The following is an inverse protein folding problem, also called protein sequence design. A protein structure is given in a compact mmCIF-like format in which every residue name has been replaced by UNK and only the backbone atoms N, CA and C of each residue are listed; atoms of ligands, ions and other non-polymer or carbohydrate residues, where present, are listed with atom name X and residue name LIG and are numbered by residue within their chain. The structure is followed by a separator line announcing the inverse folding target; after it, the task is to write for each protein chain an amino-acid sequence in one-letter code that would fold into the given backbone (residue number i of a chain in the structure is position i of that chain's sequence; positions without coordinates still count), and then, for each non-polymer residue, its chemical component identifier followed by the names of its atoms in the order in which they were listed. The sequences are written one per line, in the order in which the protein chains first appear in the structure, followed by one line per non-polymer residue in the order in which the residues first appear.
data_IF_287510337380
#
_entry.id   IF_287510337380
#
_cell.length_a   1.000
_cell.length_b   1.000
_cell.length_c   1.000
_cell.angle_alpha   90.00
_cell.angle_beta   90.00
_cell.angle_gamma   90.00
#
_symmetry.space_group_name_H-M   'P 1'
#
loop_
_entity.id
_entity.type
_entity.pdbx_description
1 polymer ?
#
# COMPACT_ATOMS: atom_id res chain seq x y z
N UNK A 1 0.50 4.35 -1.07
CA UNK A 1 -0.66 4.85 -0.98
C UNK A 1 -1.69 4.08 0.15
N UNK A 2 -1.19 2.57 0.04
CA UNK A 2 -2.25 1.80 0.90
C UNK A 2 -2.09 2.09 2.50
N UNK A 3 -1.29 2.47 3.07
CA UNK A 3 -0.90 2.15 4.35
C UNK A 3 -1.69 3.64 5.31
N UNK A 4 -1.89 4.54 4.62
CA UNK A 4 -2.68 5.59 5.03
C UNK A 4 -4.23 5.35 5.46
N UNK A 5 -4.38 4.73 4.70
CA UNK A 5 -6.22 4.46 5.07
C UNK A 5 -6.31 3.55 6.09
N UNK A 6 -5.63 2.78 6.48
CA UNK A 6 -6.08 2.22 7.61
C UNK A 6 -6.05 2.94 9.38
N UNK A 7 -7.31 3.37 9.29
CA UNK A 7 -7.76 3.81 10.53
C UNK A 7 -6.91 3.57 11.63
N UNK A 8 -6.55 2.21 11.71
CA UNK A 8 -5.31 2.24 13.08
C UNK A 8 -4.15 2.72 12.79
N UNK A 9 -3.80 2.90 12.33
CA UNK A 9 -2.42 4.33 11.68
C UNK A 9 -2.30 5.39 12.35
N UNK A 10 -3.83 5.77 12.06
CA UNK A 10 -3.84 6.96 12.84
C UNK A 10 -4.11 7.09 13.86
N UNK A 11 -4.87 6.40 14.66
CA UNK A 11 -5.09 6.50 16.05
C UNK A 11 -3.63 5.72 16.76
N UNK A 12 -3.28 5.07 15.87
CA UNK A 12 -0.93 5.06 16.56
C UNK A 12 -0.69 5.98 16.57
N UNK A 13 -0.81 6.64 15.23
CA UNK A 13 0.43 7.66 15.30
C UNK A 13 -0.22 8.56 16.14
N UNK A 14 -1.25 8.93 16.60
CA UNK A 14 -2.06 10.26 17.49
C UNK A 14 -1.92 9.97 18.69
N UNK A 15 -1.81 8.70 19.11
CA UNK A 15 -1.36 7.94 20.24
C UNK A 15 0.32 8.09 20.69
N UNK A 16 0.97 8.33 19.67
CA UNK A 16 2.44 8.18 19.89
C UNK A 16 2.86 9.75 19.88
N UNK A 17 2.19 10.60 19.16
CA UNK A 17 1.94 12.12 19.41
C UNK A 17 1.70 12.48 20.40
N UNK A 18 0.81 12.20 21.38
CA UNK A 18 0.47 12.17 22.01
C UNK A 18 1.42 11.91 24.07
N UNK A 19 1.93 10.55 23.17
CA UNK A 19 2.49 10.21 24.51
C UNK A 19 4.02 11.23 24.01
N UNK A 20 4.58 11.50 22.81
CA UNK A 20 5.86 12.44 22.83
C UNK A 20 5.63 13.90 23.18
N UNK A 21 4.31 14.63 23.04
CA UNK A 21 4.10 15.41 23.67
C UNK A 21 3.95 15.57 25.14
N UNK A 22 3.25 14.96 25.30
CA UNK A 22 3.48 14.65 27.22
C UNK A 22 4.85 14.63 28.00
N UNK A 23 5.50 13.74 27.66
CA UNK A 23 7.01 13.27 27.38
C UNK A 23 7.52 15.12 27.81
N UNK A 24 7.33 15.90 26.61
CA UNK A 24 7.84 16.92 26.36
C UNK A 24 7.23 18.24 27.28
N UNK A 25 6.21 17.82 27.49
CA UNK A 25 5.65 19.04 28.83
C UNK A 25 5.77 18.94 30.10
N UNK A 26 5.95 17.57 30.41
CA UNK A 26 6.33 16.74 31.69
C UNK A 26 8.21 17.45 31.74
N UNK A 27 9.03 17.19 30.60
CA UNK A 27 10.44 17.66 30.35
C UNK A 27 10.67 19.44 31.06
N UNK A 28 9.41 19.94 30.35
CA UNK A 28 9.70 21.29 30.39
C UNK A 28 9.08 21.81 31.75
N UNK A 29 8.30 21.52 32.43
CA UNK A 29 8.01 21.11 34.22
C UNK A 29 9.57 20.74 35.16
N UNK A 30 10.13 20.07 35.12
CA UNK A 30 11.09 19.36 34.79
C UNK A 30 12.31 20.86 34.86
N UNK A 31 12.38 21.42 34.03
CA UNK A 31 13.19 22.30 33.81
C UNK A 31 12.81 23.60 34.25
N UNK A 32 11.61 23.93 34.83
CA UNK A 32 10.86 24.70 35.50
C UNK A 32 10.88 24.82 36.87
N UNK A 33 11.59 23.15 37.58
CA UNK A 33 11.50 23.33 38.91
C UNK A 33 13.26 23.33 39.12
N UNK A 34 14.14 23.62 38.20
CA UNK A 34 15.58 23.98 38.34
C UNK A 34 15.33 25.83 39.08
N UNK A 35 16.88 25.88 39.90
CA UNK A 35 16.52 27.36 40.24
C UNK A 35 16.81 28.51 39.29
N UNK A 36 15.63 29.03 38.82
CA UNK A 36 15.90 29.84 37.49
C UNK A 36 16.75 31.08 37.99
N UNK A 37 17.07 31.77 38.99
CA UNK A 37 18.12 32.50 39.20
C UNK A 37 19.62 32.32 38.61
N UNK A 38 20.07 31.50 39.36
CA UNK A 38 21.15 31.19 38.68
C UNK A 38 21.50 30.65 37.34
N UNK A 39 20.32 30.33 36.54
CA UNK A 39 20.01 29.83 34.96
C UNK A 39 20.13 30.83 34.12
N UNK A 40 18.78 31.78 34.16
CA UNK A 40 18.93 33.02 33.52
C UNK A 40 19.97 33.70 33.63
N UNK A 41 21.30 33.79 34.31
CA UNK A 41 22.11 35.09 34.05
C UNK A 41 23.29 33.35 33.12
N UNK A 42 23.47 32.59 33.41
CA UNK A 42 24.66 31.60 32.05
C UNK A 42 23.43 31.55 30.68
N UNK A 43 22.53 31.51 30.86
CA UNK A 43 21.65 31.73 29.77
C UNK A 43 21.89 33.01 28.82
N UNK A 44 22.31 33.99 29.40
CA UNK A 44 22.21 35.56 28.78
C UNK A 44 24.05 35.43 28.19
N UNK A 45 24.82 34.85 28.94
CA UNK A 45 25.86 34.82 29.05
C UNK A 45 26.52 33.58 28.02
N UNK A 46 26.13 32.36 27.80
CA UNK A 46 26.25 31.10 27.19
C UNK A 46 25.70 30.94 25.96
N UNK A 47 24.40 31.55 25.93
CA UNK A 47 23.67 31.52 24.42
C UNK A 47 23.18 30.16 24.60
N UNK A 48 22.83 29.25 23.08
CA UNK A 48 22.79 28.02 22.68
C UNK A 48 23.49 26.91 23.67
N UNK A 49 24.79 27.46 24.11
CA UNK A 49 25.57 25.87 24.27
C UNK A 49 25.25 25.91 26.23
N UNK A 50 24.53 26.78 26.53
CA UNK A 50 23.81 26.45 28.00
C UNK A 50 22.92 25.86 28.07
N UNK A 51 22.01 26.12 26.86
CA UNK A 51 21.03 25.15 26.73
C UNK A 51 20.73 23.87 26.67
N UNK A 52 21.76 23.61 25.65
CA UNK A 52 22.23 22.30 25.54
C UNK A 52 23.07 21.53 26.83
N UNK A 53 23.37 22.54 27.12
CA UNK A 53 24.12 21.41 29.05
C UNK A 53 23.30 21.17 29.61
N UNK A 54 22.09 22.20 30.04
CA UNK A 54 21.54 22.35 30.48
C UNK A 54 20.04 20.99 30.08
N UNK A 55 20.33 20.43 29.05
CA UNK A 55 19.34 19.21 28.33
C UNK A 55 20.33 18.08 29.07
N UNK A 56 21.67 18.08 29.20
CA UNK A 56 22.13 17.24 28.90
C UNK A 56 21.95 16.80 30.68
N UNK A 57 22.65 17.98 31.36
CA UNK A 57 22.10 17.98 33.17
C UNK A 57 20.91 17.32 33.51
N UNK A 58 19.73 17.66 32.88
CA UNK A 58 18.90 17.06 33.20
C UNK A 58 18.73 15.71 32.28
N UNK A 59 19.43 15.29 31.56
CA UNK A 59 18.88 13.84 31.11
C UNK A 59 19.89 13.28 31.87
N UNK A 60 21.22 13.13 32.88
CA UNK A 60 21.94 12.70 34.01
C UNK A 60 21.24 12.73 34.99
N UNK A 61 20.40 13.77 35.44
CA UNK A 61 19.63 13.72 36.41
C UNK A 61 18.03 13.20 37.00
N UNK A 62 17.95 12.86 35.32
CA UNK A 62 16.43 12.34 35.32
C UNK A 62 16.16 11.72 36.30
N UNK A 63 16.84 10.45 36.11
CA UNK A 63 16.41 9.36 37.34
C UNK A 63 16.62 9.71 38.47
N UNK A 64 16.98 10.54 39.01
CA UNK A 64 17.13 11.08 40.40
C UNK A 64 15.94 12.04 40.71
N UNK A 65 15.03 12.53 39.79
CA UNK A 65 14.43 13.40 39.79
C UNK A 65 12.80 12.37 39.74
N UNK A 66 12.98 12.08 38.78
CA UNK A 66 11.97 10.57 38.44
C UNK A 66 11.67 9.96 39.94
N UNK A 67 12.58 9.49 40.63
CA UNK A 67 12.65 8.98 42.01
C UNK A 67 12.09 9.66 43.17
N UNK A 68 12.43 11.05 43.16
CA UNK A 68 12.07 11.97 43.86
C UNK A 68 10.87 12.35 43.92
N UNK A 69 9.92 12.48 42.90
CA UNK A 69 8.42 12.99 42.04
C UNK A 69 7.38 12.37 41.97
N UNK A 70 7.77 10.84 42.20
CA UNK A 70 7.29 10.01 41.70
C UNK A 70 5.91 10.40 41.05
N UNK A 71 4.93 10.57 42.42
CA UNK A 71 3.48 10.76 42.21
C UNK A 71 3.07 11.87 41.54
N UNK A 72 3.90 13.30 41.55
CA UNK A 72 3.56 14.05 41.04
C UNK A 72 3.77 14.04 39.07
N UNK A 73 4.75 13.01 38.80
CA UNK A 73 5.03 12.63 37.88
C UNK A 73 3.95 11.69 37.13
N UNK A 74 3.12 10.99 37.84
CA UNK A 74 2.69 9.89 37.56
C UNK A 74 1.09 10.83 37.25
N UNK A 75 0.47 11.80 38.48
CA UNK A 75 -0.65 12.74 38.08
C UNK A 75 -0.50 13.07 36.93
N UNK A 76 0.63 13.68 36.38
CA UNK A 76 1.12 14.43 35.24
C UNK A 76 0.92 13.63 33.97
N UNK A 77 1.35 12.84 33.91
CA UNK A 77 1.10 11.52 32.74
C UNK A 77 -0.26 10.88 32.54
N UNK A 78 -0.94 10.72 33.84
CA UNK A 78 -2.35 9.91 33.80
C UNK A 78 -3.43 11.28 33.03
N UNK A 79 -3.19 12.43 33.57
CA UNK A 79 -4.05 13.83 33.62
C UNK A 79 -3.68 14.36 31.72
N UNK A 80 -2.47 14.05 31.46
CA UNK A 80 -2.22 14.48 30.37
C UNK A 80 -2.41 13.56 28.92
N UNK A 81 -2.38 11.83 29.60
CA UNK A 81 -2.82 10.56 28.58
C UNK A 81 -4.40 11.13 28.19
N UNK A 82 -5.11 11.21 29.48
CA UNK A 82 -6.94 11.11 29.48
C UNK A 82 -6.84 12.55 28.38
N UNK A 83 -6.49 13.64 28.46
CA UNK A 83 -6.31 14.78 27.78
C UNK A 83 -6.14 14.55 25.91
N UNK A 84 -5.30 13.73 25.96
CA UNK A 84 -4.70 13.09 24.59
C UNK A 84 -5.86 12.32 24.33
N UNK A 85 -5.58 11.58 25.06
CA UNK A 85 -7.19 10.44 24.52
C UNK A 85 -8.40 11.14 24.07
N UNK A 86 -8.70 11.69 24.88
CA UNK A 86 -10.25 12.47 24.32
C UNK A 86 -9.98 13.27 23.15
N UNK A 87 -9.10 13.83 22.84
CA UNK A 87 -8.69 15.12 21.73
C UNK A 87 -8.29 14.56 20.98
N UNK A 88 -7.67 13.18 20.55
CA UNK A 88 -8.01 12.31 19.81
C UNK A 88 -9.06 11.46 19.02
N UNK A 89 -9.67 11.07 20.60
CA UNK A 89 -11.09 10.05 19.97
C UNK A 89 -12.17 11.65 19.48
N UNK A 90 -12.21 12.80 19.80
CA UNK A 90 -12.89 13.81 19.17
C UNK A 90 -12.15 14.52 17.93
N UNK A 91 -11.43 14.74 17.54
CA UNK A 91 -10.64 15.07 16.12
C UNK A 91 -11.20 13.83 15.10
N UNK A 92 -11.14 12.80 15.25
CA UNK A 92 -11.31 11.69 14.39
C UNK A 92 -10.24 11.81 13.01
N UNK A 93 -10.27 10.59 11.74
CA UNK A 93 -9.84 10.69 10.92
C UNK A 93 -10.05 11.84 9.85
N UNK A 94 -9.29 12.28 9.30
CA UNK A 94 -9.26 13.66 8.81
C UNK A 94 -9.84 12.73 7.04
N UNK A 95 -11.06 13.43 6.87
CA UNK A 95 -11.81 12.80 5.50
C UNK A 95 -10.97 13.43 4.45
N UNK A 96 -10.46 14.87 4.69
CA UNK A 96 -10.34 15.57 3.28
C UNK A 96 -8.64 14.88 3.09
N UNK A 97 -8.49 15.04 1.48
CA UNK A 97 -7.08 14.65 0.88
C UNK A 97 -5.86 15.84 0.89
N UNK A 98 -6.57 16.69 0.95
CA UNK A 98 -5.47 17.73 1.71
C UNK A 98 -4.92 17.21 2.99
N UNK A 99 -5.18 17.45 3.80
CA UNK A 99 -4.81 16.45 4.98
C UNK A 99 -4.44 15.31 4.92
N UNK A 100 -4.47 14.68 4.23
CA UNK A 100 -3.77 13.33 4.31
C UNK A 100 -2.35 13.25 3.66
N UNK A 101 -2.27 14.12 2.15
CA UNK A 101 -1.04 14.53 1.83
C UNK A 101 -0.44 15.38 2.91
N UNK A 102 -0.85 16.05 3.35
CA UNK A 102 -0.13 17.15 4.56
C UNK A 102 0.59 16.03 5.74
N UNK A 103 0.04 15.07 5.98
CA UNK A 103 0.51 13.96 7.42
C UNK A 103 1.08 13.16 6.55
N UNK A 104 0.89 12.63 5.24
CA UNK A 104 2.16 12.15 4.52
C UNK A 104 3.46 12.78 4.12
N UNK A 105 3.52 14.12 4.24
CA UNK A 105 4.70 14.71 3.94
C UNK A 105 5.15 14.66 5.26
N UNK A 106 4.67 15.50 6.62
CA UNK A 106 4.90 15.40 7.55
C UNK A 106 5.59 14.30 8.46
N UNK A 107 5.18 13.00 7.70
CA UNK A 107 5.73 11.71 7.95
C UNK A 107 6.86 11.54 7.65
N UNK A 108 7.07 11.79 6.43
CA UNK A 108 8.32 11.46 5.48
C UNK A 108 9.41 12.36 5.88
N UNK A 109 9.17 13.62 6.12
CA UNK A 109 9.85 14.62 6.70
C UNK A 109 10.90 14.15 7.97
N UNK A 110 10.10 13.67 8.77
CA UNK A 110 10.21 13.42 10.57
C UNK A 110 10.87 11.82 10.40
N UNK A 111 10.64 11.03 9.45
CA UNK A 111 11.63 9.95 8.86
C UNK A 111 12.92 10.51 8.46
N UNK A 112 13.24 11.25 7.73
CA UNK A 112 14.53 11.19 7.08
C UNK A 112 14.87 12.13 7.98
N UNK A 113 14.56 13.17 8.83
CA UNK A 113 15.55 13.83 9.57
C UNK A 113 15.79 12.82 11.09
N UNK A 114 14.72 11.79 11.36
CA UNK A 114 15.33 10.70 12.22
C UNK A 114 16.30 10.06 11.68
N UNK A 115 16.25 9.12 10.44
CA UNK A 115 17.64 8.91 9.57
C UNK A 115 18.83 9.25 10.14
N UNK A 116 18.25 11.25 9.47
CA UNK A 116 19.59 12.04 9.70
C UNK A 116 20.48 12.43 11.05
N UNK A 117 19.64 12.65 11.78
CA UNK A 117 20.26 12.33 13.19
C UNK A 117 20.63 11.08 13.74
N UNK A 118 19.93 9.41 13.55
CA UNK A 118 20.50 8.60 13.74
C UNK A 118 22.05 8.11 13.40
N UNK A 119 22.61 8.91 12.37
CA UNK A 119 23.65 8.11 11.64
C UNK A 119 24.64 9.05 11.79
N UNK A 120 25.99 8.24 12.16
CA UNK A 120 27.12 8.60 12.39
C UNK A 120 28.29 8.74 11.22
N UNK A 121 27.09 7.82 9.86
CA UNK A 121 28.12 8.66 8.61
C UNK A 121 27.02 9.04 7.94
N UNK A 122 27.87 10.15 7.83
CA UNK A 122 26.91 11.48 7.17
C UNK A 122 26.72 11.37 5.87
N UNK A 123 27.90 11.26 4.90
CA UNK A 123 28.10 10.74 3.54
C UNK A 123 27.14 9.46 3.15
N UNK A 124 27.23 8.53 3.73
CA UNK A 124 26.39 6.84 3.21
C UNK A 124 24.84 7.35 3.71
N UNK A 125 24.26 7.88 4.59
CA UNK A 125 23.38 8.33 5.05
C UNK A 125 22.48 9.31 3.50
N UNK A 126 23.28 10.53 3.35
CA UNK A 126 22.76 11.21 2.65
C UNK A 126 22.44 10.83 1.42
N UNK A 127 22.96 10.12 0.43
CA UNK A 127 23.75 8.85 -0.61
C UNK A 127 22.60 7.88 -0.80
N UNK A 128 22.28 7.46 0.56
CA UNK A 128 20.69 6.73 0.47
C UNK A 128 19.51 7.27 0.53
N UNK A 129 19.14 8.35 1.58
CA UNK A 129 18.45 9.50 1.60
C UNK A 129 18.00 10.22 -0.07
N UNK A 130 19.02 10.62 -0.80
CA UNK A 130 19.11 10.79 -2.30
C UNK A 130 18.43 9.81 -2.93
N UNK A 131 19.20 8.68 -2.85
CA UNK A 131 18.72 7.32 -4.08
C UNK A 131 17.40 7.04 -3.59
N UNK A 132 16.81 7.22 -2.11
CA UNK A 132 15.84 6.32 -1.87
C UNK A 132 14.14 7.59 -2.13
N UNK A 133 14.71 8.93 -2.53
CA UNK A 133 13.75 10.02 -3.01
C UNK A 133 13.58 10.40 -4.15
N UNK A 134 14.71 10.30 -4.68
CA UNK A 134 14.98 9.67 -6.62
C UNK A 134 13.98 8.70 -7.13
N UNK A 135 14.29 7.29 -6.52
CA UNK A 135 13.41 6.40 -6.83
C UNK A 135 12.17 6.63 -6.61
N UNK A 136 11.32 7.27 -5.55
CA UNK A 136 10.22 7.29 -5.53
C UNK A 136 9.31 8.66 -6.24
N UNK A 137 10.10 9.28 -7.07
CA UNK A 137 9.84 10.71 -7.73
C UNK A 137 10.15 10.32 -8.77
N UNK A 138 10.43 9.27 -9.40
CA UNK A 138 11.18 8.36 -10.39
C UNK A 138 9.69 8.10 -11.57
N UNK A 139 9.50 9.08 -12.47
CA UNK A 139 8.51 9.25 -13.30
C UNK A 139 7.81 7.81 -14.33
N UNK A 140 6.53 7.06 -13.60
CA UNK A 140 6.47 6.06 -13.97
C UNK A 140 6.36 5.71 -15.57
N UNK A 141 6.15 6.63 -16.40
CA UNK A 141 6.39 6.73 -18.21
C UNK A 141 7.55 6.06 -17.94
N UNK A 142 8.99 6.39 -17.19
CA UNK A 142 10.23 5.86 -17.52
C UNK A 142 10.33 4.04 -16.96
N UNK A 143 9.73 3.96 -16.13
CA UNK A 143 9.57 2.29 -15.84
C UNK A 143 8.45 1.80 -17.04
N UNK A 144 7.71 2.51 -17.20
CA UNK A 144 7.18 1.82 -18.27
C UNK A 144 7.97 1.81 -19.50
N UNK A 145 8.40 2.42 -19.84
CA UNK A 145 9.73 2.62 -21.17
C UNK A 145 10.76 1.31 -20.90
N UNK A 146 11.49 1.21 -19.99
CA UNK A 146 12.24 0.34 -19.52
C UNK A 146 11.80 -1.16 -19.67
N UNK A 147 10.07 -1.14 -19.05
CA UNK A 147 9.43 -2.34 -19.17
C UNK A 147 9.35 -2.79 -20.45
N UNK A 148 9.03 -1.73 -21.61
CA UNK A 148 8.79 -2.21 -22.90
C UNK A 148 10.00 -2.21 -23.46
N UNK A 149 11.00 -1.99 -23.15
CA UNK A 149 12.07 -1.69 -24.21
C UNK A 149 12.59 -3.04 -23.60
N UNK A 150 12.78 -3.65 -22.27
CA UNK A 150 13.02 -4.98 -21.61
C UNK A 150 12.16 -5.71 -22.85
N UNK A 151 10.67 -5.74 -22.57
CA UNK A 151 10.23 -6.80 -23.35
C UNK A 151 10.06 -7.18 -25.06
N UNK A 152 10.60 -6.04 -25.73
CA UNK A 152 11.28 -5.84 -27.03
C UNK A 152 12.60 -6.65 -27.22
N UNK A 153 13.66 -6.72 -26.45
CA UNK A 153 14.40 -7.04 -26.18
C UNK A 153 15.05 -8.33 -25.89
N UNK A 154 13.62 -9.11 -24.58
CA UNK A 154 13.46 -10.19 -24.49
C UNK A 154 12.46 -10.59 -23.98
N UNK A 155 11.61 -11.37 -25.36
CA UNK A 155 10.16 -11.35 -25.58
C UNK A 155 9.76 -12.44 -24.77
N UNK A 156 8.60 -12.57 -23.62
CA UNK A 156 8.52 -13.95 -23.56
C UNK A 156 8.38 -15.29 -24.27
N UNK A 157 8.96 -16.21 -23.96
CA UNK A 157 9.17 -16.68 -24.56
C UNK A 157 7.50 -17.42 -24.68
N UNK A 158 6.89 -18.01 -25.70
CA UNK A 158 5.42 -18.29 -26.09
C UNK A 158 5.91 -19.92 -25.51
N UNK A 159 4.89 -20.25 -24.75
CA UNK A 159 4.93 -21.88 -23.90
C UNK A 159 3.99 -22.39 -25.07
N UNK A 160 4.38 -23.35 -25.53
CA UNK A 160 3.60 -24.18 -26.14
C UNK A 160 2.74 -24.87 -25.13
N UNK A 161 1.31 -25.14 -25.98
CA UNK A 161 0.10 -26.40 -25.03
C UNK A 161 1.22 -27.13 -25.05
N UNK A 162 -0.05 -28.11 -23.56
CA UNK A 162 0.55 -29.68 -23.75
C UNK A 162 -0.50 -30.60 -25.15
N UNK A 163 -0.14 -31.53 -24.93
CA UNK A 163 -1.34 -32.53 -25.56
C UNK A 163 -2.69 -32.60 -24.81
N UNK A 164 -2.82 -32.11 -23.28
CA UNK A 164 -3.93 -32.34 -22.64
C UNK A 164 -4.78 -31.09 -23.36
N UNK A 165 -3.88 -29.65 -22.82
CA UNK A 165 -4.55 -28.35 -22.92
C UNK A 165 -4.88 -27.92 -24.41
N UNK A 166 -4.38 -28.75 -25.26
CA UNK A 166 -4.97 -28.90 -26.86
C UNK A 166 -5.79 -29.41 -27.22
N UNK A 167 -6.25 -30.49 -26.47
CA UNK A 167 -7.60 -31.08 -26.76
C UNK A 167 -8.83 -30.71 -26.09
N UNK A 168 -8.41 -30.38 -24.54
CA UNK A 168 -9.55 -29.32 -24.10
C UNK A 168 -9.78 -28.29 -24.52
N UNK A 169 -8.89 -27.44 -24.84
CA UNK A 169 -9.35 -25.93 -25.57
C UNK A 169 -9.95 -26.59 -27.47
N UNK A 170 -9.54 -27.40 -27.81
CA UNK A 170 -10.38 -28.17 -28.95
C UNK A 170 -11.10 -28.91 -28.65
N UNK A 171 -11.90 -29.54 -27.43
CA UNK A 171 -13.39 -29.84 -27.46
C UNK A 171 -14.15 -28.41 -26.80
N UNK A 172 -13.30 -27.60 -26.64
CA UNK A 172 -14.54 -26.48 -25.76
C UNK A 172 -14.61 -25.08 -27.20
N UNK A 173 -13.69 -25.42 -27.90
CA UNK A 173 -13.53 -24.32 -28.97
C UNK A 173 -14.45 -24.79 -30.34
N UNK A 174 -14.64 -25.93 -30.59
CA UNK A 174 -15.68 -27.06 -31.31
C UNK A 174 -17.08 -27.02 -31.33
N UNK A 175 -17.10 -27.24 -29.37
CA UNK A 175 -18.70 -27.01 -28.90
C UNK A 175 -18.87 -25.12 -29.09
N UNK A 176 -18.23 -24.58 -28.62
CA UNK A 176 -18.62 -23.10 -29.10
C UNK A 176 -18.86 -22.69 -30.37
N UNK A 177 -17.66 -23.18 -31.69
CA UNK A 177 -18.53 -23.27 -32.72
C UNK A 177 -19.56 -24.00 -33.39
N UNK A 178 -19.42 -24.89 -32.89
CA UNK A 178 -21.14 -25.62 -33.20
C UNK A 178 -22.37 -25.35 -32.35
N UNK A 179 -22.73 -24.39 -31.46
CA UNK A 179 -23.28 -23.40 -31.17
C UNK A 179 -23.63 -22.26 -32.05
N UNK A 180 -22.64 -21.77 -32.21
CA UNK A 180 -22.78 -20.29 -33.27
C UNK A 180 -23.45 -20.88 -34.26
N UNK A 181 -22.95 -22.09 -34.88
CA UNK A 181 -23.16 -22.51 -36.20
C UNK A 181 -25.11 -22.81 -36.23
N UNK A 182 -25.93 -23.13 -34.97
CA UNK A 182 -26.82 -23.80 -35.01
C UNK A 182 -27.79 -22.54 -34.82
N UNK A 183 -26.69 -21.19 -33.84
CA UNK A 183 -27.67 -19.98 -33.51
C UNK A 183 -27.66 -19.54 -34.61
N UNK A 184 -27.03 -19.44 -36.10
CA UNK A 184 -26.94 -18.48 -37.41
C UNK A 184 -27.42 -19.43 -38.22
N UNK A 185 -27.77 -20.68 -37.66
CA UNK A 185 -28.86 -21.28 -38.96
C UNK A 185 -30.22 -21.35 -38.24
N UNK A 186 -30.56 -21.16 -37.09
CA UNK A 186 -31.60 -20.56 -36.14
C UNK A 186 -32.70 -18.96 -36.93
N UNK A 187 -31.30 -18.27 -37.15
CA UNK A 187 -31.68 -17.15 -37.63
C UNK A 187 -32.06 -17.00 -38.69
N UNK A 188 -33.25 -15.96 -38.43
CA UNK A 188 -34.02 -15.25 -40.27
C UNK A 188 -32.80 -14.72 -41.61
N UNK A 189 -31.72 -14.31 -40.83
CA UNK A 189 -30.41 -14.21 -41.69
C UNK A 189 -30.39 -15.22 -42.34
N UNK A 190 -29.67 -16.17 -42.38
CA UNK A 190 -29.53 -17.63 -42.59
C UNK A 190 -30.34 -18.15 -43.86
N UNK A 191 -30.13 -18.15 -45.35
CA UNK A 191 -30.98 -19.03 -46.68
C UNK A 191 -30.55 -20.43 -46.00
N UNK A 192 -30.86 -20.97 -44.80
CA UNK A 192 -31.63 -22.20 -44.80
C UNK A 192 -31.82 -23.06 -45.90
N UNK A 193 -33.00 -22.83 -46.65
CA UNK A 193 -33.22 -23.65 -47.92
C UNK A 193 -32.22 -23.94 -49.08
N UNK A 194 -31.54 -22.80 -49.05
CA UNK A 194 -30.15 -23.29 -50.15
C UNK A 194 -29.03 -24.05 -49.36
N UNK A 195 -28.90 -24.20 -48.00
CA UNK A 195 -27.74 -25.08 -47.69
C UNK A 195 -28.43 -26.37 -48.00
N UNK A 196 -29.36 -26.71 -47.42
CA UNK A 196 -29.90 -27.52 -47.35
C UNK A 196 -30.07 -28.58 -48.47
N UNK A 197 -30.50 -27.86 -49.76
CA UNK A 197 -30.41 -28.49 -50.92
C UNK A 197 -28.83 -29.11 -51.59
N UNK A 198 -27.80 -28.70 -50.77
CA UNK A 198 -26.43 -28.35 -50.64
C UNK A 198 -25.94 -30.03 -50.05
N UNK A 199 -26.86 -30.30 -48.71
CA UNK A 199 -26.65 -30.87 -47.74
C UNK A 199 -27.21 -32.61 -48.47
N UNK A 200 -25.50 -33.51 -47.78
CA UNK A 200 -25.91 -35.16 -48.42
C UNK A 200 -27.17 -36.04 -47.81
N UNK A 201 -27.56 -35.12 -46.47
CA UNK A 201 -28.02 -35.78 -45.44
C UNK A 201 -29.16 -34.81 -44.53
N UNK A 202 -30.41 -34.12 -45.22
CA UNK A 202 -30.83 -32.78 -44.69
C UNK A 202 -31.79 -33.08 -43.70
N UNK A 203 -32.33 -34.68 -43.38
CA UNK A 203 -32.68 -34.61 -42.47
C UNK A 203 -31.96 -34.96 -40.75
N UNK A 204 -30.88 -34.56 -41.05
CA UNK A 204 -29.76 -34.95 -39.92
C UNK A 204 -29.19 -33.69 -39.70
N UNK A 205 -29.55 -32.77 -40.54
CA UNK A 205 -29.10 -31.50 -40.88
C UNK A 205 -30.37 -31.00 -39.34
N UNK A 206 -31.37 -30.90 -39.60
CA UNK A 206 -32.38 -30.56 -38.84
C UNK A 206 -32.07 -31.37 -37.54
N UNK A 207 -32.55 -32.07 -36.99
CA UNK A 207 -31.94 -32.76 -35.94
C UNK A 207 -30.66 -32.40 -35.13
N UNK A 208 -29.84 -32.24 -36.16
CA UNK A 208 -28.68 -31.26 -35.47
C UNK A 208 -28.52 -29.91 -34.94
N UNK A 209 -29.82 -29.13 -35.76
CA UNK A 209 -30.25 -27.88 -35.54
C UNK A 209 -30.93 -27.83 -33.99
N UNK A 210 -31.77 -28.87 -33.80
CA UNK A 210 -32.55 -28.68 -32.90
C UNK A 210 -31.78 -29.66 -31.44
N UNK A 211 -30.59 -29.44 -31.39
CA UNK A 211 -29.34 -29.85 -30.39
C UNK A 211 -28.97 -31.01 -30.34
N UNK A 212 -29.18 -32.06 -31.15
CA UNK A 212 -28.79 -33.48 -31.45
C UNK A 212 -26.51 -33.40 -31.88
N UNK A 213 -25.93 -34.39 -31.45
CA UNK A 213 -24.67 -34.20 -31.38
C UNK A 213 -24.27 -34.26 -32.60
N UNK A 214 -23.10 -33.63 -32.97
CA UNK A 214 -22.36 -33.95 -33.97
C UNK A 214 -21.96 -34.71 -35.29
N UNK A 215 -21.65 -35.99 -33.88
CA UNK A 215 -21.20 -37.29 -34.35
C UNK A 215 -22.46 -38.37 -34.35
N UNK A 216 -22.30 -39.17 -35.40
CA UNK A 216 -23.07 -39.93 -36.16
C UNK A 216 -22.60 -41.48 -34.56
N UNK A 217 -23.17 -42.29 -34.26
CA UNK A 217 -23.29 -42.68 -32.83
C UNK A 217 -22.25 -43.98 -33.65
N UNK A 218 -21.97 -44.37 -34.88
CA UNK A 218 -21.06 -44.89 -35.03
C UNK A 218 -19.80 -44.76 -34.92
N UNK A 219 -18.99 -43.50 -34.99
CA UNK A 219 -18.21 -42.71 -35.12
C UNK A 219 -17.92 -42.31 -33.59
N UNK A 220 -18.74 -42.20 -32.64
CA UNK A 220 -18.93 -41.94 -31.20
C UNK A 220 -18.17 -43.28 -30.62
N UNK A 221 -18.84 -44.34 -31.54
CA UNK A 221 -17.92 -45.41 -30.69
C UNK A 221 -16.94 -45.98 -31.42
N UNK A 222 -16.09 -45.50 -31.87
CA UNK A 222 -14.59 -45.72 -32.31
C UNK A 222 -14.19 -44.45 -31.45
N UNK A 223 -14.02 -43.58 -30.88
CA UNK A 223 -12.95 -42.69 -30.27
C UNK A 223 -13.11 -42.99 -28.49
N UNK A 224 -13.86 -44.14 -27.98
CA UNK A 224 -13.66 -44.93 -27.04
C UNK A 224 -12.41 -45.86 -27.27
#
# INVERSE_FOLDING_TARGET
MLYIQNTLFYYITGILIGIFASFLVLLYFLGKLLPKRKMVYGALIGGYAVGIYLVQFLWENLQLIMISYQTYVFWYIFVTGIISFIVCYRFGPPKNQRSKNLIKWGLQLAAVMMIFFSSHFEEATTAIILLTTALHYFPQSFTKNIRSWYKRKFPPKRRLLTNEEYFEEGVRETAIALNKLRDFCSSPDCKQWKIVQKLKDPMRFASFIEGESHLTVQKCCLMK
#
